data_IF_829019468199
#
_entry.id   IF_829019468199
#
_cell.length_a   1.000
_cell.length_b   1.000
_cell.length_c   1.000
_cell.angle_alpha   90.00
_cell.angle_beta   90.00
_cell.angle_gamma   90.00
#
_symmetry.space_group_name_H-M   'P 1'
#
loop_
_entity.id
_entity.type
_entity.pdbx_description
1 polymer ?
#
# COMPACT_ATOMS: atom_id res chain seq x y z
N UNK A 1 -3.11 1.36 9.12
CA UNK A 1 -3.86 2.01 8.30
C UNK A 1 -5.23 0.68 8.00
N UNK A 2 -6.38 1.51 8.26
CA UNK A 2 -7.40 0.76 7.99
C UNK A 2 -7.75 0.17 6.66
N UNK A 3 -7.98 -0.96 6.83
CA UNK A 3 -8.68 -2.18 5.58
C UNK A 3 -9.64 -1.74 5.09
N UNK A 4 -10.45 -1.09 5.00
CA UNK A 4 -11.40 -0.07 5.16
C UNK A 4 -11.11 0.86 3.91
N UNK A 5 -9.99 1.58 4.27
CA UNK A 5 -9.21 2.65 2.74
C UNK A 5 -8.78 1.84 1.43
N UNK A 6 -9.13 0.49 1.34
CA UNK A 6 -8.98 -0.39 0.36
C UNK A 6 -9.98 0.01 -0.67
N UNK A 7 -11.05 0.34 -0.31
CA UNK A 7 -12.20 0.80 -1.15
C UNK A 7 -12.16 2.13 -2.31
N UNK A 8 -10.90 2.38 -1.70
CA UNK A 8 -11.28 4.32 -2.39
C UNK A 8 -9.75 4.16 -3.08
N UNK A 9 -8.90 3.49 -2.46
CA UNK A 9 -7.31 2.86 -2.58
C UNK A 9 -7.35 2.95 -4.82
N UNK A 10 -6.00 3.65 -5.21
CA UNK A 10 -5.51 3.27 -6.53
C UNK A 10 -3.96 3.50 -6.64
N UNK A 11 -4.15 2.63 -7.22
CA UNK A 11 -2.20 2.64 -7.71
C UNK A 11 -2.19 4.15 -8.06
N UNK A 12 -1.26 4.91 -8.01
CA UNK A 12 -0.56 6.40 -8.06
C UNK A 12 -0.48 6.64 -9.76
N UNK A 13 0.00 5.22 -10.63
CA UNK A 13 0.97 5.26 -11.69
C UNK A 13 -0.44 5.47 -12.73
N UNK A 14 -0.87 4.65 -12.27
CA UNK A 14 -2.11 4.18 -13.43
C UNK A 14 -3.55 3.53 -13.27
N UNK A 15 -4.25 3.92 -11.67
CA UNK A 15 -5.34 4.11 -11.33
C UNK A 15 -6.35 2.73 -10.97
N UNK A 16 -4.98 1.51 -11.12
CA UNK A 16 -5.72 0.57 -11.25
C UNK A 16 -5.60 -0.07 -9.83
N UNK A 17 -6.51 -1.20 -9.77
CA UNK A 17 -6.74 -1.91 -8.24
C UNK A 17 -5.26 -2.14 -7.38
N UNK A 18 -5.07 -2.32 -6.32
CA UNK A 18 -3.95 -2.67 -5.44
C UNK A 18 -4.49 -4.08 -4.67
N UNK A 19 -3.54 -4.64 -5.12
CA UNK A 19 -3.79 -6.22 -3.95
C UNK A 19 -3.06 -5.90 -2.63
N UNK A 20 -3.70 -5.81 -1.06
CA UNK A 20 -3.11 -6.05 -0.30
C UNK A 20 -2.55 -7.29 0.58
N UNK A 21 -1.16 -7.28 0.79
CA UNK A 21 -0.71 -8.18 1.79
C UNK A 21 -0.40 -7.75 2.92
N UNK A 22 -0.73 -8.60 4.05
CA UNK A 22 -0.67 -7.88 5.40
C UNK A 22 0.28 -8.70 6.34
N UNK A 23 1.29 -8.36 6.85
CA UNK A 23 2.53 -9.12 7.37
C UNK A 23 1.92 -8.53 9.26
N UNK A 24 1.38 -7.77 9.39
CA UNK A 24 0.88 -8.01 10.80
C UNK A 24 -0.35 -6.73 11.11
N UNK A 25 -1.02 -6.99 11.41
CA UNK A 25 -2.32 -6.14 12.19
C UNK A 25 -2.50 -6.20 13.57
N UNK A 26 -3.03 -5.38 13.57
CA UNK A 26 -4.06 -5.21 15.28
C UNK A 26 -5.41 -4.48 14.91
N UNK A 27 -6.10 -5.70 14.96
CA UNK A 27 -7.57 -5.52 14.95
C UNK A 27 -8.18 -4.73 13.56
N UNK A 28 -8.53 -3.83 13.67
CA UNK A 28 -8.97 -3.02 12.08
C UNK A 28 -8.14 -2.61 11.46
N UNK A 29 -6.58 -2.19 12.14
CA UNK A 29 -5.52 -1.11 11.84
C UNK A 29 -4.34 -2.61 11.45
N UNK A 30 -3.66 -2.28 10.06
CA UNK A 30 -2.71 -3.00 9.42
C UNK A 30 -1.33 -1.87 9.81
N UNK A 31 -0.56 -2.83 10.71
CA UNK A 31 0.13 -2.35 11.29
C UNK A 31 1.29 -2.27 9.64
N UNK A 32 2.15 -3.58 9.28
CA UNK A 32 2.89 -4.11 8.96
C UNK A 32 2.38 -4.55 7.39
N UNK A 33 2.68 -4.48 6.38
CA UNK A 33 2.04 -5.00 5.15
C UNK A 33 2.69 -4.27 3.97
N UNK A 34 1.98 -4.54 2.34
CA UNK A 34 2.11 -3.78 1.40
C UNK A 34 1.29 -3.87 0.52
N UNK A 35 1.10 -3.01 -0.32
CA UNK A 35 0.09 -3.00 -1.39
C UNK A 35 0.62 -3.21 -2.69
N UNK A 36 0.36 -4.01 -3.81
CA UNK A 36 0.48 -4.36 -4.70
C UNK A 36 -0.32 -4.23 -6.24
N UNK A 37 0.43 -3.04 -7.19
CA UNK A 37 -0.08 -2.89 -8.15
C UNK A 37 -0.35 -4.02 -9.19
N UNK A 38 -2.07 -4.48 -9.47
CA UNK A 38 -2.05 -5.50 -10.28
C UNK A 38 -1.68 -5.28 -11.91
N UNK A 39 -0.83 -4.53 -12.00
CA UNK A 39 -1.07 -4.11 -13.93
C UNK A 39 0.43 -3.54 -13.70
N UNK A 40 0.77 -2.81 -12.81
CA UNK A 40 2.25 -2.06 -12.84
C UNK A 40 3.23 -2.83 -11.93
N UNK A 41 2.63 -3.55 -11.12
CA UNK A 41 3.72 -4.68 -10.27
C UNK A 41 4.22 -4.21 -9.10
N UNK A 42 3.94 -2.81 -8.75
CA UNK A 42 4.46 -1.88 -7.59
C UNK A 42 4.26 -2.22 -6.79
N UNK A 43 5.15 -2.17 -5.95
CA UNK A 43 5.05 -2.59 -4.03
C UNK A 43 5.07 -1.78 -3.59
N UNK A 44 4.17 -1.50 -2.99
CA UNK A 44 4.22 0.13 -1.69
C UNK A 44 3.74 -0.19 -0.49
N UNK A 45 5.00 -0.26 0.33
CA UNK A 45 5.14 -0.60 1.59
C UNK A 45 4.45 0.47 2.88
N UNK A 46 3.24 -0.49 3.60
CA UNK A 46 3.29 -0.11 4.81
C UNK A 46 3.90 -0.45 6.23
N UNK A 47 4.36 0.46 6.55
CA UNK A 47 5.01 0.48 7.71
C UNK A 47 4.48 1.84 9.18
N UNK A 48 4.45 0.96 10.36
CA UNK A 48 3.70 1.87 11.33
C UNK A 48 2.53 2.86 10.75
N UNK A 49 1.49 1.36 10.43
CA UNK A 49 -0.11 1.50 9.76
C UNK A 49 0.46 2.89 9.11
N UNK A 50 1.26 3.07 8.25
CA UNK A 50 1.16 4.36 7.29
C UNK A 50 1.70 4.20 5.87
N UNK A 51 1.34 3.53 5.00
CA UNK A 51 0.95 3.23 3.29
C UNK A 51 1.83 4.56 2.71
N UNK A 52 3.10 4.06 2.16
CA UNK A 52 3.96 4.82 1.37
C UNK A 52 3.54 4.84 -0.33
N UNK A 53 2.57 5.45 -0.94
CA UNK A 53 2.03 5.09 -2.07
C UNK A 53 2.74 6.21 -3.03
N UNK A 54 4.01 6.57 -2.55
CA UNK A 54 4.48 7.62 -3.20
C UNK A 54 5.29 6.74 -5.03
N UNK A 55 5.01 7.36 -6.32
CA UNK A 55 5.39 6.46 -7.02
C UNK A 55 7.11 6.44 -6.44
N UNK A 56 7.95 5.19 -7.59
CA UNK A 56 9.01 5.09 -7.00
C UNK A 56 9.89 5.52 -7.16
N UNK A 57 9.97 6.55 -8.63
CA UNK A 57 10.99 7.55 -8.60
C UNK A 57 10.67 9.07 -7.74
N UNK A 58 10.04 9.01 -6.53
CA UNK A 58 10.11 9.82 -5.29
C UNK A 58 10.12 9.04 -3.88
N UNK A 59 9.80 7.61 -4.02
CA UNK A 59 10.89 6.97 -2.65
C UNK A 59 12.01 7.24 -2.34
N UNK A 60 12.32 8.21 -1.29
CA UNK A 60 14.09 7.83 -0.77
C UNK A 60 14.24 6.63 -0.44
N UNK A 61 15.40 6.21 -1.26
CA UNK A 61 16.40 5.41 -1.19
C UNK A 61 17.40 5.63 0.04
N UNK A 62 16.62 4.62 1.39
CA UNK A 62 17.10 4.85 2.37
C UNK A 62 17.85 3.29 2.46
#
# INVERSE_FOLDING_TARGET
MKESLMDILCDPLDKSDLELEVDERDGEEIIEGRLIGTVTGEVYPIEDGIPNLLPPDMRDEE
#
